data_IF_808260843225
#
_entry.id   IF_808260843225
#
_cell.length_a   1.000
_cell.length_b   1.000
_cell.length_c   1.000
_cell.angle_alpha   90.00
_cell.angle_beta   90.00
_cell.angle_gamma   90.00
#
_symmetry.space_group_name_H-M   'P 1'
#
loop_
_entity.id
_entity.type
_entity.pdbx_description
1 polymer ?
#
# COMPACT_ATOMS: atom_id res chain seq x y z
N UNK A 1 -8.89 -3.07 14.07
CA UNK A 1 -9.34 -2.47 12.96
C UNK A 1 -10.25 -3.65 12.30
N UNK A 2 -10.33 -5.25 12.24
CA UNK A 2 -11.49 -5.93 11.88
C UNK A 2 -11.65 -5.51 9.86
N UNK A 3 -10.56 -4.73 9.52
CA UNK A 3 -11.39 -4.56 7.84
C UNK A 3 -11.06 -5.82 7.06
N UNK A 4 -9.89 -6.18 7.76
CA UNK A 4 -9.48 -8.17 6.78
C UNK A 4 -8.85 -8.64 7.62
N UNK A 5 -9.67 -9.83 7.46
CA UNK A 5 -10.04 -11.52 7.71
C UNK A 5 -8.44 -12.24 8.25
N UNK A 6 -7.98 -13.06 8.56
CA UNK A 6 -6.85 -13.57 8.33
C UNK A 6 -6.75 -15.10 7.89
N UNK A 7 -8.02 -15.13 7.08
CA UNK A 7 -7.99 -16.43 6.30
C UNK A 7 -7.34 -16.06 5.05
N UNK A 8 -6.34 -16.81 3.93
CA UNK A 8 -5.38 -16.75 3.17
C UNK A 8 -5.67 -16.05 1.73
N UNK A 9 -7.03 -16.38 1.74
CA UNK A 9 -7.63 -15.65 0.76
C UNK A 9 -7.28 -14.26 0.83
N UNK A 10 -7.47 -13.70 2.02
CA UNK A 10 -8.03 -12.28 2.22
C UNK A 10 -6.63 -11.64 2.29
N UNK A 11 -5.83 -12.73 2.93
CA UNK A 11 -4.36 -12.41 3.31
C UNK A 11 -3.37 -12.12 1.79
N UNK A 12 -3.88 -12.59 1.01
CA UNK A 12 -3.33 -12.80 -0.68
C UNK A 12 -3.80 -11.38 -0.66
N UNK A 13 -5.31 -11.05 -0.99
CA UNK A 13 -5.52 -10.13 -1.07
C UNK A 13 -5.03 -8.32 -1.02
N UNK A 14 -4.98 -8.44 0.68
CA UNK A 14 -3.85 -7.76 1.16
C UNK A 14 -2.70 -6.92 0.98
N UNK A 15 -1.83 -8.27 0.62
CA UNK A 15 -0.86 -8.28 0.05
C UNK A 15 -0.64 -7.77 -1.54
N UNK A 16 -1.37 -8.49 -2.04
CA UNK A 16 -0.99 -7.96 -3.68
C UNK A 16 -1.65 -6.56 -3.98
N UNK A 17 -2.81 -6.32 -2.89
CA UNK A 17 -3.37 -4.84 -3.07
C UNK A 17 -1.95 -3.80 -2.77
N UNK A 18 -0.99 -4.13 -1.48
CA UNK A 18 -0.35 -3.61 -1.00
C UNK A 18 1.38 -3.58 -1.79
N UNK A 19 1.12 -4.36 -2.49
CA UNK A 19 2.27 -4.27 -3.56
C UNK A 19 2.61 -3.76 -4.76
N UNK A 20 0.72 -3.32 -5.29
CA UNK A 20 0.69 -2.13 -6.06
C UNK A 20 0.91 -0.73 -5.41
N UNK A 21 0.06 -0.30 -4.53
CA UNK A 21 0.19 0.82 -3.35
C UNK A 21 1.72 0.98 -3.27
N UNK A 22 2.42 0.00 -3.22
CA UNK A 22 4.02 0.70 -3.04
C UNK A 22 4.34 0.56 -4.30
N UNK A 23 3.97 -0.40 -5.34
CA UNK A 23 4.84 0.83 -7.04
C UNK A 23 4.43 1.99 -7.15
N UNK A 24 3.58 2.38 -6.79
CA UNK A 24 3.12 3.79 -7.01
C UNK A 24 3.99 4.59 -5.99
N UNK A 25 4.59 4.39 -4.91
CA UNK A 25 5.48 4.71 -3.79
C UNK A 25 6.96 4.79 -3.84
N UNK A 26 7.40 3.32 -4.97
CA UNK A 26 8.78 3.54 -5.18
C UNK A 26 9.01 3.71 -6.65
N UNK A 27 7.80 4.60 -7.14
CA UNK A 27 8.59 4.51 -8.99
C UNK A 27 9.98 5.22 -9.09
N UNK A 28 11.25 4.58 -9.61
CA UNK A 28 12.31 5.40 -9.87
C UNK A 28 13.40 5.44 -8.73
N UNK A 29 13.49 4.75 -7.39
CA UNK A 29 13.69 5.18 -5.96
C UNK A 29 14.90 4.36 -5.95
N UNK A 30 15.93 4.74 -6.08
CA UNK A 30 17.47 4.21 -5.22
C UNK A 30 17.22 3.40 -4.07
N UNK A 31 17.87 1.87 -3.78
CA UNK A 31 17.52 1.03 -3.26
C UNK A 31 18.09 1.94 -1.50
N UNK A 32 17.81 2.39 -0.31
CA UNK A 32 17.94 2.46 0.97
C UNK A 32 17.08 3.97 1.00
N UNK A 33 16.12 4.61 0.48
CA UNK A 33 15.12 5.66 0.74
C UNK A 33 14.62 5.38 1.87
N UNK A 34 14.76 6.57 2.79
CA UNK A 34 13.30 6.51 3.89
C UNK A 34 12.40 6.86 3.93
N UNK A 35 11.07 6.21 3.91
CA UNK A 35 9.82 6.77 4.09
C UNK A 35 9.27 6.98 5.32
N UNK A 36 8.34 7.82 5.16
CA UNK A 36 7.32 8.60 6.17
C UNK A 36 6.26 8.52 5.84
N UNK A 37 5.16 7.15 5.68
CA UNK A 37 4.38 7.32 5.53
C UNK A 37 2.88 6.83 5.73
N UNK A 38 1.74 7.53 5.84
CA UNK A 38 0.34 6.79 6.43
C UNK A 38 -0.23 5.96 5.29
N UNK A 39 -0.70 5.20 5.76
CA UNK A 39 -1.31 3.88 4.88
C UNK A 39 -3.07 3.84 5.39
N UNK A 40 -3.67 4.09 4.65
CA UNK A 40 -4.98 3.31 4.54
C UNK A 40 -5.39 2.53 4.01
N UNK A 41 -6.37 1.33 4.96
CA UNK A 41 -6.78 0.49 4.41
C UNK A 41 -8.18 0.59 4.63
N UNK A 42 -9.08 0.03 3.40
CA UNK A 42 -10.68 0.44 3.12
C UNK A 42 -11.33 -1.13 2.40
N UNK A 43 -12.17 -1.77 3.36
CA UNK A 43 -12.51 -3.16 2.73
C UNK A 43 -14.06 -2.90 2.32
N UNK A 44 -14.69 -2.58 1.17
CA UNK A 44 -16.35 -2.99 1.04
C UNK A 44 -16.59 -3.66 -0.10
N UNK A 45 -17.44 -4.83 -0.17
CA UNK A 45 -18.16 -5.39 -0.71
C UNK A 45 -17.02 -6.77 -0.94
N UNK A 46 -16.71 -6.86 -1.97
CA UNK A 46 -15.52 -7.86 -2.83
C UNK A 46 -14.39 -7.02 -2.74
N UNK A 47 -14.39 -6.03 -2.27
CA UNK A 47 -13.18 -5.18 -2.71
C UNK A 47 -12.40 -5.03 -2.06
N UNK A 48 -10.89 -4.92 -1.81
CA UNK A 48 -9.64 -4.18 -0.92
C UNK A 48 -9.26 -3.11 -1.03
N UNK A 49 -8.89 -2.19 -0.84
CA UNK A 49 -8.40 -0.54 -1.32
C UNK A 49 -6.98 -0.72 -0.06
N UNK A 50 -5.80 -0.16 -0.86
CA UNK A 50 -4.88 0.16 0.25
C UNK A 50 -4.05 1.70 -0.55
N UNK A 51 -4.32 2.12 0.87
CA UNK A 51 -3.55 3.69 -0.06
C UNK A 51 -2.59 4.11 0.66
N UNK A 52 -1.51 4.59 0.08
CA UNK A 52 -0.43 4.71 0.54
C UNK A 52 0.18 6.17 0.17
N UNK A 53 0.12 7.01 1.26
CA UNK A 53 0.53 8.67 1.13
C UNK A 53 1.82 9.11 2.40
N UNK A 54 2.35 9.69 1.67
CA UNK A 54 4.11 10.40 2.52
C UNK A 54 4.87 11.19 1.93
N UNK A 55 6.25 10.38 2.94
CA UNK A 55 7.56 11.33 2.00
C UNK A 55 8.22 10.32 1.81
N UNK A 56 8.97 10.12 0.69
CA UNK A 56 10.28 10.02 0.60
C UNK A 56 11.88 10.91 0.85
N UNK A 57 12.28 10.43 1.20
CA UNK A 57 14.04 11.04 1.46
C UNK A 57 14.82 10.15 1.22
N UNK A 58 16.02 10.55 0.33
CA UNK A 58 17.11 10.09 0.17
C UNK A 58 18.45 10.75 1.29
N UNK A 59 18.23 11.82 1.03
CA UNK A 59 18.80 12.82 1.99
C UNK A 59 17.62 14.33 2.01
N UNK A 60 18.10 15.10 3.63
CA UNK A 60 17.03 15.96 3.30
C UNK A 60 16.39 17.01 2.46
N UNK A 61 17.26 17.50 1.64
CA UNK A 61 17.30 18.41 -0.04
C UNK A 61 16.47 17.27 -0.71
N UNK A 62 16.41 16.14 -0.99
CA UNK A 62 15.55 15.38 -1.90
C UNK A 62 14.16 14.68 -1.19
N UNK A 63 13.43 15.47 -0.70
CA UNK A 63 12.04 14.97 -0.36
C UNK A 63 11.27 15.10 -0.99
N UNK A 64 10.03 14.03 -1.97
CA UNK A 64 9.63 14.14 -2.24
C UNK A 64 8.03 13.49 -1.79
N UNK A 65 7.12 13.91 -2.09
CA UNK A 65 5.46 14.12 -0.93
C UNK A 65 4.93 12.79 -2.45
N UNK A 66 4.52 11.35 -1.90
CA UNK A 66 4.09 10.71 -2.70
C UNK A 66 2.73 10.09 -2.54
N UNK A 67 2.28 9.69 -3.68
CA UNK A 67 0.86 8.37 -2.99
C UNK A 67 1.12 6.95 -4.03
N UNK A 68 0.42 6.22 -3.43
CA UNK A 68 0.04 4.76 -4.04
C UNK A 68 -1.16 4.42 -3.64
N UNK A 69 -1.88 3.49 -4.69
CA UNK A 69 -3.20 2.88 -4.48
C UNK A 69 -3.08 1.53 -5.21
N UNK A 70 -3.35 0.75 -4.18
CA UNK A 70 -4.05 -0.50 -4.75
C UNK A 70 -5.27 -1.29 -4.25
N UNK A 71 -5.28 -2.08 -5.63
CA UNK A 71 -6.92 -2.33 -5.46
C UNK A 71 -6.89 -3.79 -5.80
N UNK A 72 -7.67 -4.92 -5.07
CA UNK A 72 -7.68 -6.41 -4.90
C UNK A 72 -9.00 -6.71 -4.54
N UNK A 73 -9.30 -8.31 -5.65
CA UNK A 73 -10.65 -8.49 -4.85
C UNK A 73 -10.46 -9.58 -4.02
N UNK A 74 -11.93 -9.49 -2.77
CA UNK A 74 -11.64 -10.75 -1.60
C UNK A 74 -12.37 -11.69 -2.13
N UNK A 75 -11.51 -12.72 -2.28
CA UNK A 75 -12.52 -14.03 -2.24
C UNK A 75 -12.70 -14.73 -1.32
N UNK A 76 -14.09 -14.20 -1.18
CA UNK A 76 -15.24 -15.13 0.04
C UNK A 76 -15.62 -16.25 -0.60
N UNK A 77 -14.78 -17.33 -1.00
CA UNK A 77 -15.03 -18.68 -0.70
C UNK A 77 -15.46 -19.30 0.69
#
# INVERSE_FOLDING_TARGET
NGVVSKRPEELHALLHATLEAERGMLVDIPRGVSLALKVGIAARDEWLAVAMFGQSALHVVTNHWRAGLGVMHLNHR
#
